data_IF_217437034172
#
_entry.id   IF_217437034172
#
_cell.length_a   1.000
_cell.length_b   1.000
_cell.length_c   1.000
_cell.angle_alpha   90.00
_cell.angle_beta   90.00
_cell.angle_gamma   90.00
#
_symmetry.space_group_name_H-M   'P 1'
#
loop_
_entity.id
_entity.type
_entity.pdbx_description
1 polymer ?
#
# COMPACT_ATOMS: atom_id res chain seq x y z
N UNK A 1 -8.62 14.38 -12.92
CA UNK A 1 -8.71 13.76 -11.95
C UNK A 1 -9.49 12.60 -11.26
N UNK A 2 -9.00 11.46 -10.61
CA UNK A 2 -9.30 9.93 -10.80
C UNK A 2 -10.95 10.15 -9.68
N UNK A 3 -10.41 10.91 -8.39
CA UNK A 3 -11.66 10.96 -7.34
C UNK A 3 -12.68 12.29 -7.83
N UNK A 4 -13.43 11.79 -7.93
CA UNK A 4 -14.91 12.57 -7.96
C UNK A 4 -15.41 13.22 -6.53
N UNK A 5 -14.65 12.01 -5.47
CA UNK A 5 -15.31 12.51 -4.11
C UNK A 5 -14.58 12.72 -2.79
N UNK A 6 -14.45 13.81 -2.48
CA UNK A 6 -13.90 14.55 -1.07
C UNK A 6 -12.60 13.02 -0.82
N UNK A 7 -11.48 13.10 -0.39
CA UNK A 7 -10.62 12.41 0.38
C UNK A 7 -11.15 12.30 1.80
N UNK A 8 -11.51 11.47 2.32
CA UNK A 8 -12.01 10.86 3.79
C UNK A 8 -12.47 12.38 4.74
N UNK A 9 -12.83 12.51 5.42
CA UNK A 9 -13.69 13.39 6.52
C UNK A 9 -12.42 14.82 6.57
N UNK A 10 -11.56 14.24 6.26
CA UNK A 10 -9.88 15.36 6.16
C UNK A 10 -10.00 16.22 4.88
N UNK A 11 -10.23 17.11 4.54
CA UNK A 11 -10.33 17.52 3.30
C UNK A 11 -9.05 18.08 3.00
N UNK A 12 -7.78 18.08 3.87
CA UNK A 12 -5.98 18.25 3.94
C UNK A 12 -5.46 16.65 3.63
N UNK A 13 -6.41 15.33 3.72
CA UNK A 13 -5.68 14.23 3.66
C UNK A 13 -5.17 13.94 2.30
N UNK A 14 -3.82 13.03 2.14
CA UNK A 14 -3.24 12.33 1.34
C UNK A 14 -3.92 11.07 1.23
N UNK A 15 -4.44 10.32 0.07
CA UNK A 15 -4.81 8.75 0.12
C UNK A 15 -3.78 7.82 -0.82
N UNK A 16 -3.20 7.17 -0.30
CA UNK A 16 -2.66 5.89 -0.05
C UNK A 16 -2.98 4.63 -0.74
N UNK A 17 -3.00 4.40 -1.64
CA UNK A 17 -3.65 2.79 -2.23
C UNK A 17 -1.89 1.82 -1.97
N UNK A 18 -2.59 0.38 -1.59
CA UNK A 18 -1.53 -0.60 -1.77
C UNK A 18 -2.16 -1.40 -2.29
N UNK A 19 -1.59 -2.13 -3.33
CA UNK A 19 -2.15 -2.96 -3.97
C UNK A 19 -1.33 -4.60 -3.70
N UNK A 20 -1.57 -5.76 -3.59
CA UNK A 20 -0.80 -6.79 -3.67
C UNK A 20 -1.62 -7.30 -4.52
N UNK A 21 -0.94 -7.35 -5.55
CA UNK A 21 -1.37 -8.20 -6.87
C UNK A 21 -1.40 -10.03 -6.77
N UNK A 22 -2.30 -11.03 -7.80
CA UNK A 22 -1.76 -11.82 -7.28
C UNK A 22 -0.45 -12.54 -7.91
N UNK A 23 -0.28 -13.30 -6.97
CA UNK A 23 0.98 -13.95 -7.27
C UNK A 23 1.27 -15.04 -7.62
N UNK A 24 2.33 -15.81 -8.24
CA UNK A 24 2.06 -17.36 -8.56
C UNK A 24 2.39 -17.97 -6.77
N UNK A 25 2.86 -17.46 -6.00
CA UNK A 25 3.88 -17.79 -4.90
C UNK A 25 2.58 -17.03 -3.93
N UNK A 26 1.45 -16.44 -3.99
CA UNK A 26 0.58 -15.57 -3.12
C UNK A 26 0.37 -15.31 -1.96
N UNK A 27 1.29 -15.03 -1.23
CA UNK A 27 1.88 -14.32 0.03
C UNK A 27 0.92 -13.41 0.53
N UNK A 28 0.68 -13.10 1.64
CA UNK A 28 -0.02 -11.86 2.55
C UNK A 28 1.54 -11.27 2.86
N UNK A 29 1.02 -10.12 2.65
CA UNK A 29 1.89 -8.88 3.23
C UNK A 29 1.67 -8.48 4.87
N UNK A 30 2.39 -7.14 5.06
CA UNK A 30 2.15 -6.91 6.20
C UNK A 30 2.27 -5.76 5.98
N UNK A 31 1.50 -5.02 5.92
CA UNK A 31 1.61 -3.05 5.86
C UNK A 31 1.87 -2.31 6.67
N UNK A 32 3.19 -2.02 7.06
CA UNK A 32 3.40 -0.47 8.53
C UNK A 32 3.34 0.52 8.01
N UNK A 33 2.82 1.57 8.64
CA UNK A 33 3.13 2.98 8.23
C UNK A 33 3.35 3.66 9.73
N UNK A 34 5.16 4.10 9.67
CA UNK A 34 5.32 4.88 10.73
C UNK A 34 5.70 3.46 11.99
N UNK A 35 5.94 2.53 11.46
CA UNK A 35 6.23 1.33 12.61
C UNK A 35 4.22 0.95 12.97
N UNK A 36 3.59 1.69 12.92
CA UNK A 36 2.32 1.19 13.03
C UNK A 36 1.87 0.31 12.26
N UNK A 37 1.03 -1.07 12.63
CA UNK A 37 0.51 -2.18 11.37
C UNK A 37 -0.64 -2.06 11.11
N UNK A 38 -0.92 -1.57 9.78
CA UNK A 38 -2.17 -1.43 9.77
C UNK A 38 -2.88 -2.68 9.04
N UNK A 39 -2.55 -3.59 8.47
CA UNK A 39 -3.42 -4.93 7.76
C UNK A 39 -2.06 -5.59 7.53
N UNK A 40 -2.52 -6.71 7.89
CA UNK A 40 -2.29 -7.96 6.72
C UNK A 40 -2.86 -8.10 5.27
N UNK A 41 -2.02 -7.80 4.36
CA UNK A 41 -2.89 -7.94 2.96
C UNK A 41 -2.77 -9.15 2.12
N UNK A 42 -3.75 -9.45 2.02
CA UNK A 42 -3.78 -10.78 1.18
C UNK A 42 -3.38 -10.93 -0.23
N UNK A 43 -3.51 -11.64 -0.79
CA UNK A 43 -3.09 -11.52 -2.30
C UNK A 43 -4.07 -11.33 -2.86
N UNK A 44 -3.65 -10.80 -4.12
CA UNK A 44 -5.47 -10.18 -4.88
C UNK A 44 -6.18 -9.28 -4.43
N UNK A 45 -5.45 -8.38 -2.76
CA UNK A 45 -6.68 -7.26 -2.67
C UNK A 45 -5.79 -6.36 -2.60
N UNK A 46 -6.63 -5.15 -2.73
CA UNK A 46 -5.94 -3.61 -2.30
C UNK A 46 -6.65 -2.98 -0.75
N UNK A 47 -5.96 -2.14 -0.47
CA UNK A 47 -7.00 -0.95 0.28
C UNK A 47 -6.09 0.22 -0.19
N UNK A 48 -6.95 0.84 0.82
CA UNK A 48 -6.42 2.66 0.65
C UNK A 48 -6.55 2.89 2.19
N UNK A 49 -5.82 3.90 2.44
CA UNK A 49 -5.40 4.84 3.97
C UNK A 49 -5.70 6.08 3.58
N UNK A 50 -6.36 7.22 4.10
CA UNK A 50 -6.41 8.56 4.74
C UNK A 50 -5.61 9.13 5.78
N UNK A 51 -4.03 9.80 5.40
CA UNK A 51 -3.21 10.26 5.90
C UNK A 51 -2.92 11.81 5.99
N UNK A 52 -3.00 12.18 7.38
CA UNK A 52 -2.35 13.29 6.87
C UNK A 52 -1.06 13.99 6.66
N UNK A 53 -0.84 14.84 5.71
CA UNK A 53 -0.02 15.24 4.79
C UNK A 53 1.57 15.08 5.55
N UNK A 54 2.32 14.33 5.51
CA UNK A 54 3.76 14.44 6.18
C UNK A 54 4.46 13.42 5.49
N UNK A 55 5.73 13.63 5.84
CA UNK A 55 6.71 12.44 5.35
C UNK A 55 6.19 11.09 6.10
N UNK A 56 5.89 9.87 5.44
CA UNK A 56 5.99 8.83 6.46
C UNK A 56 6.75 7.39 6.27
N UNK A 57 6.82 7.13 6.80
CA UNK A 57 8.18 5.65 6.88
C UNK A 57 6.78 4.96 6.60
N UNK A 58 6.91 3.74 5.24
CA UNK A 58 6.20 2.80 4.71
C UNK A 58 7.48 1.35 4.98
N UNK A 59 7.04 0.21 5.47
CA UNK A 59 7.48 -0.95 5.45
C UNK A 59 6.53 -1.82 5.24
N UNK A 60 6.89 -3.06 4.13
CA UNK A 60 6.65 -4.08 3.24
C UNK A 60 6.97 -5.01 4.29
N UNK A 61 6.78 -5.81 5.00
CA UNK A 61 7.09 -7.15 5.52
C UNK A 61 6.11 -8.46 4.97
N UNK A 62 6.95 -9.67 5.52
CA UNK A 62 6.26 -11.17 5.18
C UNK A 62 6.06 -11.32 6.60
N UNK A 63 5.45 -12.60 6.74
CA UNK A 63 5.09 -13.47 7.92
C UNK A 63 6.22 -14.39 8.61
N UNK A 64 7.22 -14.21 7.40
CA UNK A 64 8.48 -15.00 7.31
C UNK A 64 9.86 -14.27 8.33
N UNK A 65 10.22 -15.48 8.70
CA UNK A 65 11.54 -14.87 9.75
C UNK A 65 12.65 -14.48 8.55
N UNK A 66 12.73 -15.00 7.53
CA UNK A 66 13.92 -15.39 6.43
C UNK A 66 13.66 -14.18 5.64
N UNK A 67 12.88 -13.25 4.90
CA UNK A 67 12.86 -12.21 4.56
C UNK A 67 12.91 -10.85 5.12
N UNK A 68 14.18 -10.09 4.61
CA UNK A 68 13.75 -8.33 5.17
C UNK A 68 12.87 -7.87 5.12
N UNK A 69 12.33 -6.87 5.46
CA UNK A 69 11.50 -5.99 5.24
C UNK A 69 11.54 -4.89 4.22
N UNK A 70 10.82 -4.58 3.39
CA UNK A 70 11.16 -3.33 2.47
C UNK A 70 10.88 -2.36 3.15
N UNK A 71 11.40 -1.18 3.40
CA UNK A 71 10.98 -0.18 3.82
C UNK A 71 11.88 1.11 2.81
N UNK A 72 10.57 2.35 2.75
CA UNK A 72 10.59 3.14 1.84
C UNK A 72 10.14 4.61 2.79
N UNK A 73 10.27 5.95 2.55
CA UNK A 73 9.80 7.03 2.84
C UNK A 73 9.20 7.23 1.70
N UNK A 74 7.95 8.15 2.14
CA UNK A 74 7.18 8.91 1.02
C UNK A 74 6.62 9.94 1.64
N UNK A 75 6.68 11.19 0.38
CA UNK A 75 6.08 12.91 1.02
C UNK A 75 5.16 12.83 0.63
N UNK A 76 4.07 12.67 1.27
CA UNK A 76 2.87 13.21 1.06
C UNK A 76 2.29 14.28 0.88
N UNK A 77 1.86 14.93 -0.20
CA UNK A 77 0.81 16.36 -0.22
C UNK A 77 -0.30 15.96 0.07
N UNK A 78 -1.09 17.52 0.52
CA UNK A 78 -2.50 17.62 0.02
C UNK A 78 -3.18 17.36 -1.07
N UNK A 79 -4.40 16.32 -0.42
CA UNK A 79 -5.30 16.50 -1.70
C UNK A 79 -4.76 15.38 -3.21
N UNK A 80 -3.59 14.78 -2.68
CA UNK A 80 -2.75 14.32 -3.62
C UNK A 80 -3.34 12.47 -3.28
N UNK A 81 -3.25 11.71 -4.42
CA UNK A 81 -3.89 10.17 -4.14
C UNK A 81 -2.56 9.43 -5.25
N UNK A 82 -2.03 8.90 -4.35
CA UNK A 82 -0.65 7.64 -4.26
C UNK A 82 -1.27 6.29 -4.75
N UNK A 83 -0.68 5.59 -5.44
CA UNK A 83 -0.92 4.58 -5.82
C UNK A 83 0.34 3.39 -5.84
N UNK A 84 0.78 2.47 -4.70
CA UNK A 84 1.66 1.93 -4.57
C UNK A 84 1.52 0.26 -4.83
N UNK A 85 2.05 -0.15 -5.30
CA UNK A 85 2.10 -1.70 -6.01
C UNK A 85 3.13 -2.45 -4.83
N UNK A 86 3.20 -3.58 -4.69
CA UNK A 86 3.91 -4.36 -4.36
C UNK A 86 4.45 -5.42 -4.75
N UNK A 87 5.93 -5.41 -5.10
CA UNK A 87 6.23 -5.91 -6.27
C UNK A 87 7.62 -7.36 -5.43
N UNK A 88 7.21 -8.40 -5.89
CA UNK A 88 8.15 -9.89 -6.00
C UNK A 88 9.42 -9.51 -6.53
N UNK A 89 10.01 -9.81 -6.23
CA UNK A 89 11.50 -10.33 -7.40
C UNK A 89 12.06 -11.98 -6.54
N UNK A 90 11.70 -12.75 -7.01
CA UNK A 90 11.65 -14.17 -7.11
C UNK A 90 13.48 -14.66 -7.82
N UNK A 91 14.34 -15.07 -7.10
CA UNK A 91 15.06 -15.90 -8.10
C UNK A 91 15.67 -17.30 -7.44
N UNK A 92 16.56 -17.65 -8.07
CA UNK A 92 17.28 -19.24 -6.78
C UNK A 92 17.46 -18.94 -5.52
N UNK A 93 17.92 -17.52 -5.30
CA UNK A 93 18.37 -17.42 -3.83
C UNK A 93 17.86 -16.34 -3.05
N UNK A 94 17.09 -15.45 -3.88
CA UNK A 94 16.59 -14.32 -3.17
C UNK A 94 14.93 -14.17 -4.00
N UNK A 95 14.40 -13.81 -2.19
CA UNK A 95 12.57 -13.56 -2.59
C UNK A 95 12.81 -12.00 -1.98
N UNK A 96 12.72 -10.83 -2.66
CA UNK A 96 12.21 -10.16 -1.96
C UNK A 96 11.30 -9.06 -2.73
N UNK A 97 10.82 -8.15 -1.29
CA UNK A 97 9.49 -7.30 -1.54
C UNK A 97 10.35 -5.78 -2.13
N UNK A 98 9.14 -4.79 -2.90
CA UNK A 98 9.49 -4.25 -3.23
C UNK A 98 8.44 -3.27 -3.22
N UNK A 99 8.46 -1.70 -2.92
CA UNK A 99 7.22 -0.77 -3.31
C UNK A 99 7.03 -0.16 -4.72
N UNK A 100 6.16 0.00 -5.44
CA UNK A 100 6.42 0.47 -6.55
C UNK A 100 5.19 1.34 -6.83
N UNK A 101 5.59 2.77 -7.03
CA UNK A 101 4.82 3.76 -7.11
C UNK A 101 4.74 3.79 -8.65
N UNK A 102 3.01 3.58 -8.79
CA UNK A 102 2.13 3.71 -10.49
C UNK A 102 1.40 4.51 -10.69
N UNK A 103 1.11 4.25 -11.91
CA UNK A 103 0.20 5.78 -12.31
C UNK A 103 -1.25 5.34 -11.78
N UNK A 104 -1.92 6.04 -11.43
CA UNK A 104 -3.65 5.89 -11.84
C UNK A 104 -3.98 5.31 -12.66
N UNK A 105 -3.74 4.94 -13.84
CA UNK A 105 -4.21 4.23 -14.77
C UNK A 105 -4.10 3.06 -14.71
N UNK A 106 -2.86 3.04 -14.62
CA UNK A 106 -2.14 1.10 -14.29
C UNK A 106 -2.65 1.08 -13.12
N UNK A 107 -3.23 1.60 -11.88
CA UNK A 107 -3.56 0.72 -10.86
C UNK A 107 -4.53 0.77 -11.05
N UNK A 108 -5.48 1.50 -11.62
CA UNK A 108 -7.33 1.38 -11.72
C UNK A 108 -7.65 0.04 -12.53
N UNK A 109 -6.47 -0.08 -13.71
CA UNK A 109 -6.70 -1.54 -14.55
C UNK A 109 -6.54 -2.36 -13.44
N UNK A 110 -5.59 -2.23 -12.85
CA UNK A 110 -5.05 -4.06 -11.86
C UNK A 110 -6.37 -4.12 -10.83
N UNK A 111 -6.67 -2.89 -10.61
CA UNK A 111 -7.74 -3.10 -9.23
C UNK A 111 -9.12 -3.24 -9.73
N UNK A 112 -9.29 -3.44 -11.23
CA UNK A 112 -10.49 -3.95 -11.71
C UNK A 112 -10.50 -5.23 -11.24
N UNK A 113 -9.32 -6.56 -11.68
CA UNK A 113 -9.64 -7.34 -10.73
C UNK A 113 -9.25 -8.38 -9.59
N UNK A 114 -9.05 -6.99 -8.62
CA UNK A 114 -8.39 -7.21 -7.48
C UNK A 114 -10.00 -6.70 -6.21
N UNK A 115 -10.09 -7.43 -5.02
CA UNK A 115 -10.77 -6.81 -4.08
C UNK A 115 -10.15 -6.44 -3.37
N UNK A 116 -11.17 -4.89 -2.80
CA UNK A 116 -10.91 -4.54 -1.22
C UNK A 116 -10.41 -5.20 0.06
N UNK A 117 -9.72 -4.59 0.89
CA UNK A 117 -9.47 -5.69 1.50
C UNK A 117 -10.06 -4.66 2.66
N UNK A 118 -11.23 -5.14 3.53
CA UNK A 118 -12.13 -4.06 4.40
C UNK A 118 -12.09 -4.31 5.76
N UNK A 119 -11.15 -4.69 5.93
CA UNK A 119 -10.74 -4.71 7.75
C UNK A 119 -9.59 -4.10 8.11
N UNK A 120 -8.90 -3.31 7.06
CA UNK A 120 -7.81 -2.36 6.93
C UNK A 120 -8.50 -0.95 7.22
N UNK A 121 -7.72 -0.03 8.11
CA UNK A 121 -8.33 0.87 8.51
C UNK A 121 -7.94 2.22 7.28
N UNK A 122 -9.32 2.70 7.17
CA UNK A 122 -8.60 3.81 6.11
C UNK A 122 -8.80 5.31 6.69
N UNK A 123 -8.82 5.87 7.72
CA UNK A 123 -7.79 6.57 7.85
C UNK A 123 -6.76 6.48 9.05
N UNK A 124 -5.63 7.29 9.36
CA UNK A 124 -4.98 7.12 9.70
C UNK A 124 -4.27 8.46 10.57
N UNK A 125 -4.43 8.73 11.34
CA UNK A 125 -3.81 9.86 11.89
C UNK A 125 -2.05 10.03 12.11
N UNK A 126 -1.44 10.84 11.91
CA UNK A 126 -0.21 11.07 11.75
C UNK A 126 0.51 11.44 13.13
N UNK A 127 0.81 10.61 14.19
CA UNK A 127 0.89 11.21 15.57
C UNK A 127 2.47 11.05 15.50
#
# INVERSE_FOLDING_TARGET
MSFTEPLGDFPETARVFFLNERAFWGNEVIVKINNKQLTLLPSNKYFYVDIEPNNISITIDRDSRRSEPFQANLALEPNQVYYLKIYREIDYFTNKLYLVRISEQTAKQAMKSMKLESSAPTILKNE
#
